data_IF_326944715476
#
_entry.id   IF_326944715476
#
_cell.length_a   1.000
_cell.length_b   1.000
_cell.length_c   1.000
_cell.angle_alpha   90.00
_cell.angle_beta   90.00
_cell.angle_gamma   90.00
#
_symmetry.space_group_name_H-M   'P 1'
#
loop_
_entity.id
_entity.type
_entity.pdbx_description
1 polymer ?
#
# COMPACT_ATOMS: atom_id res chain seq x y z
N UNK A 1 15.14 -50.40 15.09
CA UNK A 1 14.06 -49.45 14.72
C UNK A 1 14.62 -48.21 14.34
N UNK A 2 14.63 -47.72 12.87
CA UNK A 2 15.27 -46.88 12.71
C UNK A 2 14.31 -45.48 12.66
N UNK A 3 14.67 -44.63 13.27
CA UNK A 3 13.65 -43.39 13.26
C UNK A 3 13.56 -42.38 11.68
N UNK A 4 12.30 -42.98 10.69
CA UNK A 4 12.23 -41.99 9.48
C UNK A 4 13.05 -40.55 9.75
N UNK A 5 13.84 -40.34 9.13
CA UNK A 5 14.12 -38.91 9.23
C UNK A 5 13.29 -38.49 7.96
N UNK A 6 12.03 -37.06 8.58
CA UNK A 6 11.26 -36.47 8.00
C UNK A 6 11.83 -35.29 7.25
N UNK A 7 11.84 -35.98 5.72
CA UNK A 7 12.57 -34.31 4.83
C UNK A 7 11.75 -33.19 5.07
N UNK A 8 12.08 -32.06 4.82
CA UNK A 8 11.02 -30.90 5.06
C UNK A 8 10.60 -30.36 3.93
N UNK A 9 10.43 -31.32 2.40
CA UNK A 9 9.55 -31.02 1.18
C UNK A 9 8.06 -31.39 1.45
N UNK A 10 8.06 -31.53 2.18
CA UNK A 10 6.28 -31.79 2.37
C UNK A 10 5.46 -30.84 2.87
N UNK A 11 5.63 -29.76 3.36
CA UNK A 11 4.87 -28.62 3.56
C UNK A 11 4.12 -27.96 2.55
N UNK A 12 3.07 -28.34 1.95
CA UNK A 12 2.24 -28.07 0.90
C UNK A 12 1.47 -26.98 1.98
N UNK A 13 1.81 -25.45 1.55
CA UNK A 13 1.23 -24.20 1.90
C UNK A 13 -0.53 -24.65 1.51
N UNK A 14 -1.15 -23.76 2.57
CA UNK A 14 -2.64 -24.09 2.39
C UNK A 14 -3.01 -23.31 1.22
N UNK A 15 -3.47 -23.65 -0.02
CA UNK A 15 -4.41 -22.85 -1.40
C UNK A 15 -5.34 -22.24 -0.60
N UNK A 16 -4.70 -20.56 -0.91
CA UNK A 16 -5.58 -19.63 0.10
C UNK A 16 -6.57 -19.00 -1.23
N UNK A 17 -6.49 -20.21 -2.70
CA UNK A 17 -7.25 -19.54 -3.62
C UNK A 17 -7.00 -18.46 -4.60
N UNK A 18 -7.91 -17.83 -5.53
CA UNK A 18 -7.79 -17.03 -6.31
C UNK A 18 -8.55 -15.65 -6.77
N UNK A 19 -7.93 -14.72 -6.77
CA UNK A 19 -9.12 -13.25 -7.21
C UNK A 19 -8.99 -13.70 -8.65
N UNK A 20 -9.83 -13.88 -9.20
CA UNK A 20 -9.56 -14.01 -10.85
C UNK A 20 -8.66 -15.08 -11.37
N UNK A 21 -7.58 -15.02 -11.95
CA UNK A 21 -6.62 -16.12 -12.30
C UNK A 21 -5.43 -15.38 -11.62
N UNK A 22 -5.16 -14.77 -10.91
CA UNK A 22 -4.36 -14.40 -9.75
C UNK A 22 -4.36 -14.95 -8.28
N UNK A 23 -3.20 -16.10 -8.21
CA UNK A 23 -2.96 -16.34 -6.50
C UNK A 23 -3.17 -15.51 -5.63
N UNK A 24 -4.05 -15.95 -4.30
CA UNK A 24 -4.25 -14.55 -3.27
C UNK A 24 -2.80 -14.37 -2.29
N UNK A 25 -1.38 -15.45 -2.45
CA UNK A 25 -0.54 -15.08 -1.98
C UNK A 25 -0.06 -13.84 -2.79
N UNK A 26 -0.12 -13.65 -4.52
CA UNK A 26 0.57 -12.62 -5.09
C UNK A 26 -0.43 -11.43 -4.80
N UNK A 27 -1.36 -11.45 -4.68
CA UNK A 27 -2.46 -10.51 -4.21
C UNK A 27 -1.51 -10.01 -2.42
N UNK A 28 -1.55 -10.57 -1.74
CA UNK A 28 -0.96 -10.13 -0.47
C UNK A 28 0.73 -9.82 -0.89
N UNK A 29 1.44 -10.31 -1.49
CA UNK A 29 2.71 -9.83 -2.21
C UNK A 29 2.23 -8.20 -2.45
N UNK A 30 1.48 -7.78 -3.67
CA UNK A 30 1.08 -6.17 -4.05
C UNK A 30 0.56 -5.87 -2.81
N UNK A 31 -0.05 -6.08 -1.84
CA UNK A 31 -0.55 -5.20 -0.68
C UNK A 31 1.04 -4.98 0.12
N UNK A 32 1.55 -5.78 0.55
CA UNK A 32 2.93 -5.74 1.35
C UNK A 32 3.66 -4.52 0.17
N UNK A 33 4.35 -4.44 -1.08
CA UNK A 33 4.77 -3.92 -1.48
C UNK A 33 4.20 -2.42 -1.52
N UNK A 34 2.66 -2.41 -1.28
CA UNK A 34 2.07 -0.93 -1.10
C UNK A 34 1.70 -0.38 0.32
N UNK A 35 2.17 -1.15 0.85
CA UNK A 35 2.01 -0.70 2.48
C UNK A 35 3.14 0.39 3.05
N UNK A 36 2.74 0.89 4.16
CA UNK A 36 3.44 1.70 4.73
C UNK A 36 4.31 1.16 5.61
N UNK A 37 4.30 -0.14 5.94
CA UNK A 37 4.79 -1.43 6.61
C UNK A 37 6.29 -1.95 5.76
N UNK A 38 6.23 -1.58 4.33
CA UNK A 38 6.98 -2.22 3.34
C UNK A 38 8.14 -0.89 3.65
N UNK A 39 7.46 -0.11 3.61
CA UNK A 39 8.70 1.46 3.45
C UNK A 39 9.50 1.14 5.00
N UNK A 40 9.08 1.23 5.92
CA UNK A 40 9.03 1.09 7.08
C UNK A 40 10.36 0.49 7.40
N UNK A 41 10.12 -1.25 6.93
CA UNK A 41 11.23 -2.55 6.88
C UNK A 41 11.79 -2.78 6.01
N UNK A 42 11.65 -2.52 4.39
CA UNK A 42 11.88 -2.98 3.29
C UNK A 42 13.20 -2.70 3.12
N UNK A 43 14.14 -1.86 3.40
CA UNK A 43 15.10 -1.34 3.82
C UNK A 43 16.23 -2.40 4.96
N UNK A 44 15.95 -2.66 5.53
CA UNK A 44 16.63 -3.26 6.65
C UNK A 44 15.99 -4.86 6.41
N UNK A 45 15.07 -4.88 6.26
CA UNK A 45 14.08 -6.51 6.30
C UNK A 45 14.33 -7.44 5.05
N UNK A 46 15.87 -7.97 4.89
CA UNK A 46 15.98 -8.97 3.65
C UNK A 46 15.06 -10.29 4.26
N UNK A 47 14.16 -11.00 3.33
CA UNK A 47 13.13 -12.13 4.10
C UNK A 47 11.93 -11.97 3.73
N UNK A 48 11.47 -10.47 4.03
CA UNK A 48 10.11 -10.02 4.19
C UNK A 48 9.28 -10.84 3.03
N UNK A 49 9.44 -10.69 1.89
CA UNK A 49 9.36 -11.00 0.21
C UNK A 49 9.32 -12.54 -0.31
N UNK A 50 10.51 -13.40 0.57
CA UNK A 50 10.35 -14.24 0.08
C UNK A 50 9.65 -15.60 0.12
N UNK A 51 8.58 -15.14 1.49
CA UNK A 51 7.12 -16.06 1.51
C UNK A 51 6.01 -15.63 1.83
N UNK A 52 5.45 -14.98 0.43
CA UNK A 52 4.29 -14.86 0.26
C UNK A 52 2.90 -15.41 1.64
N UNK A 53 2.99 -16.74 0.83
CA UNK A 53 2.48 -17.70 1.51
C UNK A 53 1.99 -17.74 3.18
N UNK A 54 3.29 -17.07 3.80
CA UNK A 54 3.47 -16.57 5.33
C UNK A 54 3.49 -15.63 5.74
N UNK A 55 2.62 -14.97 4.60
CA UNK A 55 2.76 -13.03 4.88
C UNK A 55 1.63 -12.42 6.00
N UNK A 56 0.49 -13.37 6.13
CA UNK A 56 -0.11 -13.13 7.61
C UNK A 56 0.83 -13.48 8.92
N UNK A 57 1.01 -14.52 8.45
CA UNK A 57 2.32 -14.95 10.00
C UNK A 57 3.36 -13.94 10.09
N UNK A 58 3.71 -13.61 9.73
CA UNK A 58 4.80 -12.45 9.44
C UNK A 58 4.05 -10.85 9.95
N UNK A 59 3.09 -10.89 9.21
CA UNK A 59 2.62 -9.70 9.54
C UNK A 59 1.92 -9.66 11.12
N UNK A 60 1.17 -10.86 11.81
CA UNK A 60 1.27 -10.71 12.95
C UNK A 60 2.29 -11.21 13.97
N UNK A 61 3.62 -11.56 13.35
CA UNK A 61 4.66 -11.31 14.37
C UNK A 61 5.43 -10.66 14.64
N UNK A 62 5.44 -9.34 13.37
CA UNK A 62 6.17 -8.10 13.44
C UNK A 62 4.39 -6.77 14.16
N UNK A 63 3.53 -7.28 13.96
CA UNK A 63 2.13 -6.34 15.13
C UNK A 63 2.76 -7.04 16.23
N UNK A 64 2.63 -8.18 16.54
CA UNK A 64 2.75 -8.45 17.94
C UNK A 64 3.91 -8.26 18.72
N UNK A 65 5.13 -8.36 18.00
CA UNK A 65 6.51 -7.34 18.27
C UNK A 65 6.73 -5.92 18.37
N UNK A 66 6.00 -5.21 17.71
CA UNK A 66 5.62 -3.75 17.77
C UNK A 66 5.29 -3.65 19.03
N UNK A 67 3.77 -4.25 19.14
CA UNK A 67 2.99 -4.06 20.25
C UNK A 67 3.81 -4.23 21.89
N UNK A 68 4.81 -5.54 21.89
CA UNK A 68 5.01 -5.65 23.32
C UNK A 68 6.28 -4.77 23.38
N UNK A 69 6.68 -4.06 22.49
CA UNK A 69 7.65 -2.98 22.48
C UNK A 69 6.90 -1.44 22.96
N UNK A 70 6.35 -1.30 22.51
CA UNK A 70 5.08 -0.40 23.12
C UNK A 70 4.65 -0.53 24.82
N UNK A 71 3.95 -1.92 24.94
CA UNK A 71 3.72 -2.10 26.55
C UNK A 71 5.42 -1.92 27.37
N UNK A 72 6.08 -2.30 26.97
CA UNK A 72 7.15 -2.46 27.81
C UNK A 72 7.52 -0.53 27.85
N UNK A 73 7.10 0.38 27.04
CA UNK A 73 7.07 1.59 27.32
C UNK A 73 6.06 2.02 27.17
N UNK A 74 5.05 1.83 27.99
CA UNK A 74 3.60 2.21 28.33
C UNK A 74 3.08 2.77 26.98
N UNK A 75 1.68 2.37 26.52
CA UNK A 75 0.98 2.76 25.16
C UNK A 75 1.14 4.16 25.08
N UNK A 76 1.08 5.05 23.53
CA UNK A 76 0.32 6.50 23.36
C UNK A 76 -0.62 6.45 24.54
N UNK A 77 -0.84 7.69 25.49
CA UNK A 77 -1.77 8.41 26.00
C UNK A 77 -2.18 9.39 24.70
N UNK A 78 -4.02 9.74 24.88
CA UNK A 78 -4.53 10.68 24.41
C UNK A 78 -5.14 11.68 25.36
N UNK A 79 -6.25 12.90 24.75
CA UNK A 79 -7.10 13.57 25.04
C UNK A 79 -8.62 12.65 25.11
N UNK A 80 -9.44 12.71 26.13
CA UNK A 80 -10.80 12.49 25.51
C UNK A 80 -11.04 13.39 27.14
N UNK A 81 -11.88 14.76 25.93
CA UNK A 81 -13.16 14.84 26.67
C UNK A 81 -13.96 14.44 27.01
N UNK A 82 -14.37 14.32 28.63
CA UNK A 82 -15.31 14.28 29.43
C UNK A 82 -16.22 15.36 30.39
N UNK A 83 -17.32 15.04 30.18
CA UNK A 83 -18.33 15.53 30.86
C UNK A 83 -18.73 14.64 32.68
N UNK A 84 -18.99 15.16 33.33
CA UNK A 84 -18.83 15.01 34.71
C UNK A 84 -19.35 15.61 35.67
N UNK A 85 -20.26 14.94 36.68
CA UNK A 85 -21.10 15.56 37.39
C UNK A 85 -19.51 15.77 38.93
N UNK A 86 -19.39 16.93 39.30
CA UNK A 86 -18.17 17.00 40.03
C UNK A 86 -18.20 17.74 41.72
N UNK A 87 -17.67 17.35 42.56
CA UNK A 87 -17.87 18.39 43.68
C UNK A 87 -16.48 19.53 43.73
N UNK A 88 -15.98 19.35 42.67
CA UNK A 88 -15.18 20.67 42.70
C UNK A 88 -14.76 20.85 40.94
N UNK A 89 -14.47 22.14 40.80
CA UNK A 89 -14.83 22.85 39.57
C UNK A 89 -13.20 22.25 38.38
N UNK A 90 -13.40 21.37 37.75
CA UNK A 90 -12.17 20.91 36.67
C UNK A 90 -12.38 21.02 35.22
N UNK A 91 -11.79 21.79 34.55
CA UNK A 91 -12.01 22.18 33.26
C UNK A 91 -12.88 23.55 33.33
N UNK A 92 -13.71 23.36 32.25
CA UNK A 92 -14.89 24.22 31.85
C UNK A 92 -15.89 23.62 32.72
N UNK A 93 -16.92 24.54 33.24
CA UNK A 93 -18.10 24.64 34.17
C UNK A 93 -19.44 24.73 32.89
N UNK A 94 -20.12 23.21 32.66
CA UNK A 94 -21.42 23.60 32.34
C UNK A 94 -22.66 23.70 32.79
N UNK A 95 -23.00 24.93 32.54
CA UNK A 95 -23.62 25.83 33.30
C UNK A 95 -24.93 25.36 33.07
N UNK A 96 -24.98 25.32 31.73
CA UNK A 96 -26.89 24.60 31.58
C UNK A 96 -26.88 23.36 32.01
N UNK A 97 -26.10 22.21 31.95
CA UNK A 97 -26.05 21.10 32.41
C UNK A 97 -26.19 20.94 33.97
N UNK A 98 -25.29 21.79 34.55
CA UNK A 98 -25.21 21.63 35.80
C UNK A 98 -27.05 22.82 36.47
N UNK A 99 -27.48 23.58 36.24
CA UNK A 99 -29.20 24.50 36.25
C UNK A 99 -30.07 23.20 36.26
N UNK A 100 -30.30 22.64 34.80
CA UNK A 100 -31.01 21.53 34.43
C UNK A 100 -30.81 20.41 35.44
N UNK A 101 -29.93 20.06 35.97
CA UNK A 101 -30.30 18.61 37.01
C UNK A 101 -29.76 19.35 38.41
N UNK A 102 -30.25 20.29 38.29
CA UNK A 102 -29.89 21.08 40.07
C UNK A 102 -28.61 20.49 40.58
N UNK A 103 -27.70 20.59 39.85
CA UNK A 103 -26.73 19.98 40.76
C UNK A 103 -25.94 20.84 42.08
N UNK A 104 -26.12 21.68 41.43
CA UNK A 104 -25.49 22.98 43.05
C UNK A 104 -26.09 22.79 43.70
N UNK A 105 -27.40 22.13 44.27
CA UNK A 105 -28.32 21.56 45.61
C UNK A 105 -27.95 20.33 46.07
N UNK A 106 -26.42 19.49 45.41
CA UNK A 106 -26.23 18.74 45.73
C UNK A 106 -24.81 18.57 46.02
N UNK A 107 -24.26 19.70 45.97
CA UNK A 107 -22.91 20.19 45.79
C UNK A 107 -22.36 19.31 44.72
N UNK A 108 -22.67 19.58 43.84
CA UNK A 108 -22.13 18.97 42.59
C UNK A 108 -21.70 20.22 41.36
N UNK A 109 -21.19 20.14 40.63
CA UNK A 109 -20.79 21.07 39.63
C UNK A 109 -20.51 19.98 38.04
N UNK A 110 -21.46 20.59 36.99
CA UNK A 110 -21.23 19.75 35.73
C UNK A 110 -20.11 20.26 35.56
N UNK A 111 -18.85 19.40 34.98
CA UNK A 111 -17.73 19.99 34.28
C UNK A 111 -17.25 19.57 33.11
N UNK A 112 -16.94 19.81 31.84
CA UNK A 112 -16.25 19.41 31.34
C UNK A 112 -14.68 19.74 30.94
N UNK A 113 -13.48 18.33 30.71
CA UNK A 113 -12.40 18.53 30.94
C UNK A 113 -11.71 17.43 30.30
N UNK A 114 -10.77 18.06 29.97
CA UNK A 114 -10.16 16.77 29.38
C UNK A 114 -9.35 15.98 30.13
N UNK A 115 -8.93 14.25 29.85
CA UNK A 115 -8.60 13.28 30.74
C UNK A 115 -7.82 12.49 29.54
N UNK A 116 -6.59 12.23 30.56
CA UNK A 116 -5.33 11.64 29.76
C UNK A 116 -6.25 9.88 29.84
N UNK A 117 -6.35 9.14 28.59
CA UNK A 117 -7.09 8.32 28.27
C UNK A 117 -5.75 6.61 27.71
N UNK A 118 -5.60 5.94 27.77
CA UNK A 118 -4.82 4.88 26.75
C UNK A 118 -6.01 4.42 25.58
N UNK A 119 -7.44 4.62 25.85
CA UNK A 119 -8.44 4.23 24.54
C UNK A 119 -8.07 5.10 23.63
N UNK A 120 -7.20 5.39 23.02
CA UNK A 120 -7.03 6.32 21.64
C UNK A 120 -7.63 5.32 20.49
N UNK A 121 -7.94 6.08 19.48
CA UNK A 121 -8.38 5.03 18.12
C UNK A 121 -7.42 4.62 18.17
N UNK A 122 -5.70 4.60 17.91
CA UNK A 122 -5.07 4.25 17.56
C UNK A 122 -4.14 2.86 18.13
N UNK A 123 -4.90 3.10 19.44
CA UNK A 123 -4.54 1.69 20.78
C UNK A 123 -5.96 0.77 19.82
N UNK A 124 -6.72 1.26 19.98
CA UNK A 124 -8.41 0.30 19.82
C UNK A 124 -8.11 -0.43 18.17
N UNK A 125 -7.45 0.24 17.08
CA UNK A 125 -7.09 -0.04 15.97
C UNK A 125 -6.23 -1.27 15.79
N UNK A 126 -4.83 -0.83 16.54
CA UNK A 126 -3.88 -2.17 16.92
C UNK A 126 -4.63 -3.23 17.77
N UNK A 127 -5.74 -3.23 18.32
CA UNK A 127 -6.00 -4.39 19.55
C UNK A 127 -6.83 -4.95 18.19
N UNK A 128 -7.90 -4.46 17.83
CA UNK A 128 -8.56 -4.80 16.64
C UNK A 128 -7.82 -5.87 15.87
N UNK A 129 -7.08 -5.38 14.81
CA UNK A 129 -5.81 -5.90 14.18
C UNK A 129 -5.61 -7.15 15.07
N UNK A 130 -4.90 -7.19 16.00
CA UNK A 130 -4.44 -8.40 17.07
C UNK A 130 -5.53 -8.96 16.85
N UNK A 131 -6.78 -8.70 17.11
CA UNK A 131 -8.00 -10.04 16.97
C UNK A 131 -8.08 -10.57 15.80
N UNK A 132 -8.03 -9.62 14.51
CA UNK A 132 -8.37 -10.16 13.30
C UNK A 132 -7.06 -11.11 12.85
N UNK A 133 -5.95 -10.64 12.67
CA UNK A 133 -4.57 -11.63 12.50
C UNK A 133 -4.97 -12.85 13.44
N UNK A 134 -4.99 -12.94 14.72
CA UNK A 134 -5.35 -14.39 15.44
C UNK A 134 -6.65 -15.24 14.73
N UNK A 135 -7.46 -14.78 13.65
CA UNK A 135 -8.00 -15.54 12.84
C UNK A 135 -7.77 -15.60 11.55
N UNK A 136 -7.17 -15.21 10.52
CA UNK A 136 -6.44 -15.57 9.47
C UNK A 136 -5.12 -16.40 9.39
N UNK A 137 -4.27 -15.92 10.39
CA UNK A 137 -2.91 -16.77 10.76
C UNK A 137 -3.14 -18.25 11.17
N UNK A 138 -2.45 -19.17 10.41
CA UNK A 138 -2.44 -20.97 10.46
C UNK A 138 -1.62 -20.83 11.75
N UNK A 139 -0.47 -20.35 11.64
CA UNK A 139 0.31 -20.63 13.14
C UNK A 139 -0.16 -20.48 14.55
N UNK A 140 -0.16 -21.53 15.50
CA UNK A 140 -1.06 -21.25 16.77
C UNK A 140 0.15 -20.92 17.54
N UNK A 141 1.39 -20.70 17.52
CA UNK A 141 2.13 -19.25 17.85
C UNK A 141 1.94 -18.03 17.77
N UNK A 142 1.47 -17.69 16.95
CA UNK A 142 1.22 -16.49 16.78
C UNK A 142 -0.05 -16.15 16.73
N UNK A 143 -1.08 -16.93 16.85
CA UNK A 143 -2.69 -16.96 16.95
C UNK A 143 -2.63 -16.73 18.42
N UNK A 144 -2.07 -17.85 19.46
CA UNK A 144 -1.94 -17.56 20.77
C UNK A 144 -1.68 -16.40 21.33
N UNK A 145 0.09 -15.61 20.62
CA UNK A 145 0.59 -14.42 21.09
C UNK A 145 -0.56 -13.49 20.80
N UNK A 146 -1.00 -13.13 19.44
CA UNK A 146 -1.53 -11.90 19.30
C UNK A 146 -3.20 -11.95 19.92
N UNK A 147 -4.03 -13.14 20.05
CA UNK A 147 -5.02 -12.62 21.41
C UNK A 147 -4.45 -12.53 23.15
N UNK A 148 -3.66 -12.98 23.09
CA UNK A 148 -2.77 -12.49 24.65
C UNK A 148 -2.73 -10.89 24.40
N UNK A 149 -2.11 -10.37 23.61
CA UNK A 149 -1.60 -8.83 23.76
C UNK A 149 -2.94 -8.40 23.42
N UNK A 150 -3.62 -8.73 22.63
CA UNK A 150 -5.07 -8.18 22.56
C UNK A 150 -6.14 -7.76 23.54
N UNK A 151 -5.96 -9.38 24.66
CA UNK A 151 -6.42 -9.22 25.83
C UNK A 151 -5.62 -7.96 26.95
N UNK A 152 -4.74 -8.21 27.05
CA UNK A 152 -3.34 -7.39 27.81
C UNK A 152 -3.84 -5.94 27.01
N UNK A 153 -4.13 -5.24 26.49
CA UNK A 153 -4.74 -3.98 25.99
C UNK A 153 -6.34 -3.65 26.40
N UNK A 154 -7.15 -4.74 26.51
CA UNK A 154 -8.43 -4.66 27.11
C UNK A 154 -8.37 -4.53 28.23
N UNK A 155 -7.36 -5.44 29.41
CA UNK A 155 -7.20 -5.28 30.52
C UNK A 155 -6.44 -4.19 31.00
N UNK A 156 -5.83 -3.25 30.26
CA UNK A 156 -5.17 -2.20 30.45
C UNK A 156 -6.08 -0.79 30.04
N UNK A 157 -7.53 -1.18 29.29
CA UNK A 157 -8.87 -0.37 29.55
C UNK A 157 -9.23 0.24 27.91
N UNK A 158 -7.99 -0.57 26.48
CA UNK A 158 -8.67 0.02 25.27
C UNK A 158 -9.80 -0.93 25.06
N UNK A 159 -10.38 -0.33 24.61
CA UNK A 159 -12.14 -0.48 24.64
C UNK A 159 -12.02 -1.92 23.37
N UNK A 160 -13.40 -2.37 22.97
CA UNK A 160 -13.40 -3.08 21.71
C UNK A 160 -13.81 -2.66 20.55
N UNK A 161 -14.24 -1.24 20.68
CA UNK A 161 -14.74 -0.76 19.66
C UNK A 161 -13.78 -0.28 18.51
N UNK A 162 -13.78 -0.71 17.36
CA UNK A 162 -13.05 -0.33 16.04
C UNK A 162 -13.37 0.90 15.94
N UNK A 163 -11.97 1.54 15.77
CA UNK A 163 -11.97 3.38 15.43
C UNK A 163 -12.47 3.57 14.41
N UNK A 164 -13.81 4.84 14.14
CA UNK A 164 -14.19 4.79 12.58
C UNK A 164 -12.92 5.95 11.87
N UNK A 165 -13.28 6.04 10.25
CA UNK A 165 -12.07 6.29 9.78
C UNK A 165 -11.72 7.84 9.42
N UNK A 166 -13.26 8.34 10.45
CA UNK A 166 -13.14 9.87 10.65
C UNK A 166 -11.78 10.20 12.00
N UNK A 167 -11.77 9.12 13.11
CA UNK A 167 -11.22 9.29 14.08
C UNK A 167 -9.36 8.73 13.43
N UNK A 168 -9.51 7.84 12.64
CA UNK A 168 -8.29 7.51 12.10
C UNK A 168 -7.85 8.45 11.44
N UNK A 169 -8.22 9.58 10.66
CA UNK A 169 -7.88 10.39 9.82
C UNK A 169 -7.48 11.46 10.47
N UNK A 170 -8.09 11.69 11.82
CA UNK A 170 -7.27 12.94 12.64
C UNK A 170 -6.15 12.48 13.26
N UNK A 171 -5.73 11.17 13.67
CA UNK A 171 -4.70 10.90 14.46
C UNK A 171 -3.42 10.96 13.99
N UNK A 172 -2.60 11.95 14.02
CA UNK A 172 -1.10 12.71 13.57
C UNK A 172 -0.18 11.89 14.58
N UNK A 173 0.84 11.68 13.70
CA UNK A 173 1.98 10.85 14.30
C UNK A 173 2.76 12.32 14.95
N UNK A 174 3.23 12.00 15.91
CA UNK A 174 4.22 13.48 16.09
C UNK A 174 5.87 12.54 16.12
N UNK A 175 7.00 13.68 16.71
CA UNK A 175 7.81 12.74 16.81
C UNK A 175 8.25 11.88 17.63
N UNK A 176 8.14 11.76 18.23
CA UNK A 176 8.36 11.24 19.66
C UNK A 176 6.88 8.95 19.08
N UNK A 177 6.32 9.38 18.59
CA UNK A 177 5.80 8.13 17.98
C UNK A 177 5.71 7.03 16.87
N UNK A 178 7.14 7.03 16.18
CA UNK A 178 8.24 6.67 15.55
C UNK A 178 7.87 5.01 15.39
N UNK A 179 7.58 4.78 17.03
CA UNK A 179 7.10 3.21 17.39
C UNK A 179 5.76 2.76 17.30
N UNK A 180 4.69 3.89 17.45
CA UNK A 180 3.51 3.52 16.68
C UNK A 180 3.65 4.02 15.79
N UNK A 181 4.15 4.42 14.84
CA UNK A 181 3.88 4.25 13.57
C UNK A 181 4.33 2.90 12.94
N UNK A 182 4.86 2.06 13.07
CA UNK A 182 5.20 0.62 12.54
C UNK A 182 3.97 -0.50 13.10
N UNK A 183 3.90 -0.27 14.42
CA UNK A 183 2.38 -0.96 14.86
C UNK A 183 1.42 -0.35 14.19
N UNK A 184 1.10 0.66 14.05
CA UNK A 184 -0.31 0.70 13.10
C UNK A 184 -0.16 0.68 11.80
N UNK A 185 1.19 0.93 10.87
CA UNK A 185 1.59 0.44 9.81
C UNK A 185 1.13 -1.35 9.74
N UNK A 186 1.48 -1.91 10.53
CA UNK A 186 1.79 -3.68 10.35
C UNK A 186 -0.35 -3.52 10.58
N UNK A 187 -0.80 -3.16 11.69
CA UNK A 187 -2.17 -3.46 11.86
C UNK A 187 -2.95 -2.87 10.78
N UNK A 188 -2.60 -1.96 9.82
CA UNK A 188 -3.43 -1.66 8.14
C UNK A 188 -3.09 -2.67 7.24
N UNK A 189 -1.97 -2.90 7.67
CA UNK A 189 -1.43 -4.16 6.23
C UNK A 189 -2.98 -5.37 6.83
N UNK A 190 -2.48 -5.86 7.84
CA UNK A 190 -3.74 -6.56 8.54
C UNK A 190 -4.85 -6.79 8.17
N UNK A 191 -5.54 -5.80 8.42
CA UNK A 191 -6.94 -5.65 7.67
C UNK A 191 -6.86 -5.64 6.17
N UNK A 192 -5.99 -4.88 5.62
CA UNK A 192 -5.76 -5.31 4.05
C UNK A 192 -5.43 -6.67 3.45
N UNK A 193 -4.80 -7.54 4.32
CA UNK A 193 -4.63 -8.96 4.23
C UNK A 193 -5.91 -9.92 4.41
N UNK A 194 -7.03 -9.54 4.90
CA UNK A 194 -8.12 -10.02 5.29
C UNK A 194 -8.94 -10.06 3.74
N UNK A 195 -9.18 -8.78 3.33
CA UNK A 195 -9.78 -8.58 2.32
C UNK A 195 -9.93 -9.76 1.14
N UNK A 196 -8.71 -10.20 0.77
CA UNK A 196 -8.69 -11.03 -0.30
C UNK A 196 -8.95 -12.55 0.12
N UNK A 197 -8.87 -12.74 1.34
CA UNK A 197 -9.01 -14.14 2.24
C UNK A 197 -10.97 -14.24 2.06
N UNK A 198 -11.51 -13.15 2.02
CA UNK A 198 -12.93 -13.15 1.75
C UNK A 198 -13.89 -13.22 0.99
N UNK A 199 -12.75 -12.71 -0.53
CA UNK A 199 -12.84 -12.58 -1.93
C UNK A 199 -13.12 -13.84 -2.44
N UNK A 200 -11.44 -14.94 -2.12
CA UNK A 200 -11.30 -15.53 -3.02
C UNK A 200 -12.49 -16.68 -2.93
N UNK A 201 -12.13 -17.49 -4.46
CA UNK A 201 -12.82 -18.22 -4.87
C UNK A 201 -11.75 -19.90 -4.77
N UNK A 202 -12.46 -21.08 -4.90
CA UNK A 202 -11.37 -21.92 -5.54
C UNK A 202 -11.07 -22.46 -6.37
N UNK A 203 -10.95 -21.60 -7.39
CA UNK A 203 -10.97 -21.73 -8.48
C UNK A 203 -10.52 -20.46 -9.62
N UNK A 204 -9.52 -20.44 -10.99
CA UNK A 204 -9.59 -19.34 -11.42
C UNK A 204 -10.85 -18.88 -12.01
N UNK A 205 -11.44 -18.17 -12.22
CA UNK A 205 -12.88 -17.44 -12.65
C UNK A 205 -12.47 -16.10 -13.36
N UNK A 206 -12.25 -15.72 -14.30
CA UNK A 206 -12.65 -14.08 -14.54
C UNK A 206 -12.96 -13.08 -13.89
N UNK A 207 -11.95 -11.72 -13.74
CA UNK A 207 -12.84 -10.83 -12.43
C UNK A 207 -13.67 -9.83 -12.80
N UNK A 208 -14.27 -9.68 -11.77
CA UNK A 208 -15.31 -8.73 -11.79
C UNK A 208 -15.09 -7.75 -12.16
N UNK A 209 -16.15 -6.38 -12.62
CA UNK A 209 -15.40 -5.01 -13.08
C UNK A 209 -15.15 -4.57 -11.16
N UNK A 210 -15.63 -4.84 -10.46
CA UNK A 210 -15.55 -4.08 -9.13
C UNK A 210 -13.67 -4.85 -8.60
N UNK A 211 -13.75 -5.77 -9.08
CA UNK A 211 -12.42 -6.25 -8.32
C UNK A 211 -11.16 -6.28 -9.83
N UNK A 212 -11.80 -6.15 -10.61
CA UNK A 212 -10.40 -5.42 -11.35
C UNK A 212 -9.97 -4.20 -10.93
N UNK A 213 -11.21 -3.14 -10.74
CA UNK A 213 -10.54 -1.91 -10.68
C UNK A 213 -9.88 -1.64 -9.09
N UNK A 214 -10.13 -2.46 -8.43
CA UNK A 214 -9.18 -2.74 -7.04
C UNK A 214 -7.19 -3.41 -7.20
N UNK A 215 -7.89 -4.72 -7.60
CA UNK A 215 -6.25 -4.71 -8.28
C UNK A 215 -5.85 -3.89 -8.72
N UNK A 216 -5.99 -3.14 -10.10
CA UNK A 216 -5.13 -2.18 -10.84
C UNK A 216 -4.66 -1.42 -10.21
N UNK A 217 -5.36 -0.42 -8.86
CA UNK A 217 -5.06 0.60 -8.47
C UNK A 217 -3.92 -0.65 -7.19
N UNK A 218 -4.21 -1.64 -7.03
CA UNK A 218 -3.43 -2.15 -5.78
C UNK A 218 -2.04 -2.12 -6.58
N UNK A 219 -1.87 -2.60 -8.42
CA UNK A 219 -1.12 -3.09 -8.45
C UNK A 219 0.22 -1.86 -9.04
N UNK A 220 -0.77 -0.32 -8.69
CA UNK A 220 0.05 0.88 -9.45
C UNK A 220 0.70 1.41 -8.08
N UNK A 221 -0.24 1.03 -6.80
CA UNK A 221 0.32 1.41 -5.39
C UNK A 221 1.82 0.27 -4.95
N UNK A 222 1.76 -1.13 -5.57
CA UNK A 222 2.30 -1.92 -5.46
C UNK A 222 3.93 -1.49 -6.23
N UNK A 223 3.36 -1.48 -7.77
CA UNK A 223 4.71 -1.66 -8.29
C UNK A 223 5.50 0.32 -7.59
N UNK A 224 4.90 1.29 -7.41
CA UNK A 224 5.36 2.58 -6.98
C UNK A 224 5.80 2.17 -5.21
N UNK A 225 5.40 1.87 -4.85
CA UNK A 225 6.18 1.10 -2.89
C UNK A 225 7.25 0.53 -3.58
N UNK A 226 7.29 -0.65 -4.44
CA UNK A 226 8.44 -1.20 -4.72
C UNK A 226 9.69 -1.02 -4.58
N UNK A 227 9.47 0.45 -6.08
CA UNK A 227 10.49 0.97 -6.18
C UNK A 227 10.87 2.31 -5.36
N UNK A 228 10.34 2.47 -4.36
CA UNK A 228 10.66 3.73 -3.42
C UNK A 228 11.89 2.47 -2.48
N UNK A 229 11.32 1.52 -2.47
CA UNK A 229 12.04 0.44 -1.04
C UNK A 229 13.29 0.31 -1.83
N UNK A 230 13.05 -0.86 -3.15
CA UNK A 230 14.08 -1.17 -3.22
C UNK A 230 15.40 -0.63 -4.39
N UNK A 231 14.95 0.67 -4.44
CA UNK A 231 15.79 1.61 -5.67
C UNK A 231 16.47 2.34 -4.32
N UNK A 232 18.24 2.49 -4.60
CA UNK A 232 19.50 3.29 -3.56
C UNK A 232 18.13 4.68 -3.49
N UNK A 233 18.06 5.40 -2.78
CA UNK A 233 17.63 6.70 -2.27
C UNK A 233 18.76 7.93 -3.05
N UNK A 234 19.84 7.10 -3.03
CA UNK A 234 21.14 8.22 -3.05
C UNK A 234 21.02 8.32 -4.43
N UNK A 235 20.60 7.03 -5.44
CA UNK A 235 20.87 6.92 -6.71
C UNK A 235 19.33 7.60 -7.16
N UNK A 236 18.45 7.04 -7.08
CA UNK A 236 17.32 7.39 -7.66
C UNK A 236 16.33 8.22 -7.08
N UNK A 237 15.71 9.12 -7.37
CA UNK A 237 14.26 9.47 -7.16
C UNK A 237 13.26 8.74 -7.24
N UNK A 238 12.28 8.21 -6.76
CA UNK A 238 11.02 7.78 -7.20
C UNK A 238 9.41 8.62 -7.18
N UNK A 239 8.83 9.34 -7.70
CA UNK A 239 7.59 9.88 -7.65
C UNK A 239 6.36 9.06 -7.65
N UNK A 240 5.36 9.12 -7.22
CA UNK A 240 4.16 8.79 -7.65
C UNK A 240 2.76 9.81 -7.31
N UNK A 241 1.93 9.40 -8.61
CA UNK A 241 0.75 10.44 -8.87
C UNK A 241 1.08 12.01 -9.61
N UNK A 242 2.06 12.24 -9.93
CA UNK A 242 2.61 13.60 -10.48
C UNK A 242 2.03 13.98 -11.52
N UNK A 243 1.18 15.61 -11.20
CA UNK A 243 0.51 16.32 -11.88
C UNK A 243 1.55 16.28 -13.11
N UNK A 244 1.39 16.84 -14.49
CA UNK A 244 2.26 17.23 -15.72
C UNK A 244 0.97 18.67 -16.40
N UNK A 245 1.69 19.67 -16.35
CA UNK A 245 1.18 20.56 -16.60
C UNK A 245 1.15 20.29 -18.76
N UNK A 246 0.49 20.62 -19.03
CA UNK A 246 0.29 21.06 -20.72
C UNK A 246 1.56 22.41 -21.20
N UNK A 247 2.35 22.33 -21.18
CA UNK A 247 2.80 23.61 -22.03
C UNK A 247 2.04 24.78 -23.14
N UNK A 248 1.49 24.79 -22.78
CA UNK A 248 0.11 26.03 -23.08
C UNK A 248 1.14 27.31 -23.54
N UNK A 249 1.18 28.25 -24.53
CA UNK A 249 1.39 29.05 -24.83
C UNK A 249 0.45 30.54 -24.67
N UNK A 250 -0.66 29.88 -24.89
CA UNK A 250 -1.85 30.87 -25.14
C UNK A 250 -3.22 29.66 -24.69
N UNK A 251 -4.38 30.49 -24.72
CA UNK A 251 -5.81 29.99 -24.61
C UNK A 251 -6.75 30.97 -24.84
N UNK A 252 -7.89 30.18 -25.14
CA UNK A 252 -9.06 31.61 -24.05
C UNK A 252 -9.20 31.40 -23.24
N UNK A 253 -10.46 32.51 -22.52
CA UNK A 253 -10.57 32.48 -21.28
C UNK A 253 -11.47 31.47 -20.40
N UNK A 254 -11.83 30.46 -21.16
CA UNK A 254 -12.70 29.29 -20.81
C UNK A 254 -11.94 28.17 -20.64
N UNK A 255 -10.87 28.06 -21.14
CA UNK A 255 -9.80 26.68 -21.69
C UNK A 255 -9.72 25.95 -20.02
N UNK A 256 -9.23 26.54 -19.66
CA UNK A 256 -8.49 26.16 -17.79
C UNK A 256 -9.77 25.49 -16.96
N UNK A 257 -10.74 25.65 -17.21
CA UNK A 257 -11.90 25.02 -16.50
C UNK A 257 -12.22 23.72 -17.32
N UNK A 258 -12.14 23.14 -18.36
CA UNK A 258 -11.89 21.88 -19.32
C UNK A 258 -11.15 21.37 -19.89
N UNK A 259 -9.72 21.99 -20.03
CA UNK A 259 -8.78 20.94 -20.20
C UNK A 259 -8.36 20.05 -19.37
N UNK A 260 -8.17 18.92 -19.92
CA UNK A 260 -7.89 17.90 -18.84
C UNK A 260 -6.36 17.64 -18.28
N UNK A 261 -6.19 17.92 -17.09
CA UNK A 261 -4.56 17.08 -16.36
C UNK A 261 -4.49 16.01 -17.13
N UNK A 262 -2.55 16.24 -17.04
CA UNK A 262 -1.97 15.53 -16.93
C UNK A 262 -1.56 14.91 -15.55
N UNK A 263 -1.53 13.21 -15.67
CA UNK A 263 -0.93 12.52 -14.50
C UNK A 263 -0.56 11.38 -15.20
N UNK A 264 1.06 11.22 -14.44
CA UNK A 264 1.57 10.06 -14.45
C UNK A 264 1.43 8.87 -13.39
N UNK A 265 1.45 7.60 -13.16
CA UNK A 265 1.65 7.13 -12.69
C UNK A 265 2.89 7.05 -11.29
N UNK A 266 3.70 6.30 -12.14
CA UNK A 266 5.03 6.59 -11.36
C UNK A 266 6.14 7.13 -12.46
N UNK A 267 7.12 7.88 -11.80
CA UNK A 267 8.39 8.42 -12.66
C UNK A 267 9.62 7.84 -11.57
N UNK A 268 10.44 7.41 -12.31
CA UNK A 268 11.74 7.51 -11.75
C UNK A 268 12.89 8.12 -11.96
N UNK A 269 13.59 8.64 -11.45
CA UNK A 269 14.87 9.70 -11.83
C UNK A 269 16.19 9.28 -11.66
N UNK A 270 17.27 8.24 -12.51
CA UNK A 270 18.08 8.38 -11.86
C UNK A 270 19.20 9.66 -11.73
N UNK A 271 19.64 10.20 -10.33
CA UNK A 271 20.36 11.21 -10.60
C UNK A 271 21.82 11.58 -10.69
N UNK A 272 22.33 10.34 -11.32
CA UNK A 272 23.97 10.57 -12.11
C UNK A 272 23.96 10.04 -13.63
N UNK A 273 22.94 9.00 -14.34
CA UNK A 273 22.97 9.37 -15.55
C UNK A 273 21.83 10.19 -15.92
N UNK A 274 21.25 10.83 -15.25
CA UNK A 274 19.75 11.81 -15.83
C UNK A 274 18.73 10.98 -16.84
N UNK A 275 18.90 9.88 -16.43
CA UNK A 275 17.85 9.26 -16.98
C UNK A 275 16.61 8.85 -16.23
N UNK A 276 15.25 9.81 -16.85
CA UNK A 276 13.68 9.53 -16.34
C UNK A 276 13.37 8.13 -17.01
N UNK A 277 12.41 7.27 -16.44
CA UNK A 277 11.56 6.70 -16.69
C UNK A 277 10.09 6.48 -16.29
N UNK A 278 8.84 7.51 -16.87
CA UNK A 278 7.75 7.56 -17.00
C UNK A 278 7.14 6.12 -17.35
N UNK A 279 6.53 5.42 -16.00
CA UNK A 279 5.92 4.28 -16.28
C UNK A 279 4.33 4.85 -15.66
N UNK A 280 3.37 4.22 -16.41
CA UNK A 280 1.83 4.18 -16.67
C UNK A 280 1.89 2.90 -16.82
N UNK A 281 0.54 2.84 -15.38
CA UNK A 281 0.25 1.21 -15.26
C UNK A 281 -0.73 1.35 -16.22
N UNK A 282 -0.96 -0.27 -16.64
CA UNK A 282 -2.12 -0.70 -17.01
C UNK A 282 -2.71 -1.82 -17.09
N UNK A 283 -4.45 -2.08 -16.31
CA UNK A 283 -4.55 -3.29 -15.70
C UNK A 283 -5.59 -4.29 -16.88
N UNK A 284 -5.10 -4.73 -17.77
CA UNK A 284 -5.78 -5.47 -18.80
C UNK A 284 -4.79 -5.93 -20.00
N UNK A 285 -4.50 -7.07 -20.97
CA UNK A 285 -4.34 -7.93 -21.82
C UNK A 285 -3.05 -6.34 -22.43
N UNK A 286 -1.99 -6.76 -22.80
CA UNK A 286 -0.98 -5.61 -23.56
C UNK A 286 -1.72 -5.58 -24.57
N UNK A 287 -1.47 -6.66 -25.21
CA UNK A 287 -2.16 -7.33 -26.81
C UNK A 287 -3.75 -7.63 -27.05
N UNK A 288 -4.37 -7.04 -28.01
CA UNK A 288 -5.56 -7.16 -28.22
C UNK A 288 -5.62 -7.79 -29.50
N UNK A 289 -6.77 -8.27 -30.29
CA UNK A 289 -6.92 -9.06 -31.53
C UNK A 289 -6.81 -7.58 -32.62
N UNK A 290 -6.15 -7.52 -33.38
CA UNK A 290 -6.21 -6.23 -34.31
C UNK A 290 -7.05 -6.70 -35.73
N UNK A 291 -7.65 -5.44 -36.09
CA UNK A 291 -8.69 -5.55 -36.95
C UNK A 291 -8.02 -6.02 -38.36
N UNK A 292 -6.67 -5.66 -38.50
CA UNK A 292 -5.38 -5.94 -39.78
C UNK A 292 -4.31 -6.90 -39.54
N UNK A 293 -3.89 -6.88 -37.96
CA UNK A 293 -2.96 -8.10 -37.01
C UNK A 293 -3.29 -8.69 -36.98
N UNK A 294 -2.94 -10.12 -36.17
CA UNK A 294 -3.56 -11.50 -35.33
C UNK A 294 -3.30 -10.47 -33.89
N UNK A 295 -1.96 -9.55 -33.39
CA UNK A 295 -2.18 -8.71 -32.06
C UNK A 295 -1.90 -7.39 -32.43
N UNK A 296 -2.04 -6.05 -31.73
CA UNK A 296 -1.71 -4.99 -31.85
C UNK A 296 -2.34 -4.79 -30.45
N UNK A 297 -1.03 -3.56 -30.07
CA UNK A 297 -1.05 -2.63 -28.78
C UNK A 297 -2.27 -1.57 -28.88
N UNK A 298 -2.66 -1.27 -27.62
CA UNK A 298 -3.99 -0.42 -27.55
C UNK A 298 -3.16 0.98 -27.55
N UNK A 299 -3.03 1.63 -28.81
CA UNK A 299 -2.95 3.14 -29.56
C UNK A 299 -3.61 4.04 -28.89
N UNK A 300 -5.00 4.45 -27.98
CA UNK A 300 -5.03 5.11 -26.51
C UNK A 300 -3.53 5.28 -25.77
N UNK A 301 -3.31 4.37 -25.65
CA UNK A 301 -2.01 3.83 -24.37
C UNK A 301 -0.62 4.33 -24.71
N UNK A 302 -0.13 3.60 -26.34
CA UNK A 302 0.92 5.02 -26.49
C UNK A 302 0.74 6.21 -26.47
N UNK A 303 -0.21 6.77 -27.46
CA UNK A 303 -0.71 8.35 -27.56
C UNK A 303 -0.55 9.03 -26.70
N UNK A 304 -1.13 8.65 -24.58
CA UNK A 304 -1.31 8.88 -23.69
C UNK A 304 0.27 9.04 -23.33
N UNK A 305 1.40 8.02 -23.16
CA UNK A 305 2.48 7.72 -23.17
C UNK A 305 2.87 9.25 -23.72
N UNK A 306 2.68 8.85 -25.04
CA UNK A 306 3.62 9.97 -26.18
C UNK A 306 3.39 11.32 -25.89
N UNK A 307 2.54 11.54 -25.45
CA UNK A 307 1.48 12.85 -24.73
C UNK A 307 2.59 13.33 -23.95
N UNK A 308 2.82 12.86 -22.77
CA UNK A 308 3.23 12.33 -21.42
C UNK A 308 5.00 13.23 -21.56
N UNK A 309 5.64 11.97 -22.77
CA UNK A 309 7.22 12.75 -23.30
C UNK A 309 7.19 14.20 -23.82
N UNK A 310 6.53 14.30 -24.59
CA UNK A 310 6.53 15.35 -26.07
C UNK A 310 6.06 16.36 -25.29
N UNK A 311 4.96 16.34 -24.04
CA UNK A 311 4.82 17.82 -23.19
C UNK A 311 6.01 18.14 -22.30
N UNK A 312 6.66 17.59 -22.00
CA UNK A 312 7.86 17.85 -20.98
C UNK A 312 9.05 18.25 -21.59
N UNK A 313 9.46 18.20 -23.01
CA UNK A 313 10.43 18.13 -23.44
C UNK A 313 11.24 19.67 -23.45
N UNK A 314 11.85 20.16 -23.26
CA UNK A 314 12.64 21.50 -23.57
C UNK A 314 12.42 22.20 -21.92
N UNK A 315 11.36 21.23 -21.17
CA UNK A 315 11.80 22.19 -19.72
C UNK A 315 12.72 22.58 -18.76
N UNK A 316 13.98 22.00 -19.09
CA UNK A 316 15.05 22.47 -18.98
C UNK A 316 15.69 21.89 -17.44
N UNK A 317 14.77 21.12 -16.84
CA UNK A 317 14.96 20.22 -15.87
C UNK A 317 16.28 19.15 -16.20
N UNK A 318 16.57 19.16 -17.29
CA UNK A 318 17.72 17.43 -17.28
C UNK A 318 17.36 16.17 -17.34
N UNK A 319 15.81 16.40 -17.64
CA UNK A 319 15.67 14.59 -17.31
C UNK A 319 14.45 15.01 -18.72
N UNK A 320 14.05 15.58 -18.85
CA UNK A 320 12.27 15.34 -19.59
C UNK A 320 12.96 14.86 -21.08
N UNK A 321 14.14 15.64 -22.03
CA UNK A 321 14.33 15.70 -23.18
C UNK A 321 14.63 14.16 -23.93
N UNK A 322 15.42 13.10 -23.22
CA UNK A 322 15.63 12.16 -23.15
C UNK A 322 14.97 10.81 -22.02
N UNK A 323 13.53 11.40 -21.84
CA UNK A 323 12.89 10.74 -20.93
C UNK A 323 12.65 9.33 -21.79
N UNK A 324 12.68 8.08 -20.92
CA UNK A 324 11.93 6.85 -21.49
C UNK A 324 10.64 6.70 -20.97
N UNK A 325 9.65 6.20 -21.93
CA UNK A 325 8.30 5.57 -21.48
C UNK A 325 8.03 3.82 -21.58
N UNK A 326 7.14 3.89 -19.81
CA UNK A 326 7.13 2.09 -19.92
C UNK A 326 5.28 2.13 -19.71
N UNK A 327 4.77 1.15 -20.43
CA UNK A 327 3.90 0.58 -20.13
C UNK A 327 3.83 -0.67 -19.70
N UNK A 328 3.39 -0.58 -18.24
CA UNK A 328 3.69 -1.64 -17.57
C UNK A 328 1.86 -2.68 -17.44
N UNK A 329 2.20 -3.72 -17.71
CA UNK A 329 0.56 -4.56 -17.60
C UNK A 329 0.90 -5.22 -17.28
N UNK A 330 -0.21 -6.01 -15.72
CA UNK A 330 0.05 -7.38 -14.81
C UNK A 330 -0.13 -8.37 -16.18
N UNK A 331 0.30 -9.61 -16.10
CA UNK A 331 -0.36 -10.99 -17.09
C UNK A 331 -0.33 -12.12 -15.88
N UNK A 332 -0.96 -13.02 -16.80
CA UNK A 332 -1.09 -14.15 -16.06
C UNK A 332 -0.55 -14.99 -17.24
N UNK A 333 0.77 -16.02 -16.80
CA UNK A 333 1.43 -16.92 -17.35
C UNK A 333 1.92 -16.71 -18.66
N UNK A 334 1.97 -15.19 -18.90
CA UNK A 334 2.54 -14.59 -19.84
C UNK A 334 4.13 -13.92 -19.62
N UNK A 335 4.76 -13.47 -21.25
CA UNK A 335 5.81 -12.54 -20.58
C UNK A 335 6.17 -11.74 -21.77
N UNK A 336 5.54 -10.58 -22.00
CA UNK A 336 6.45 -9.31 -22.92
C UNK A 336 7.16 -8.57 -22.62
N UNK A 337 7.85 -8.21 -23.35
CA UNK A 337 9.20 -7.39 -23.57
C UNK A 337 9.79 -6.49 -24.50
N UNK A 338 9.13 -5.59 -24.83
CA UNK A 338 9.26 -4.90 -26.63
C UNK A 338 9.49 -3.83 -26.19
N UNK A 339 10.02 -2.65 -27.30
CA UNK A 339 10.31 -1.55 -27.56
C UNK A 339 10.09 -0.82 -28.53
N UNK A 340 9.78 0.10 -28.44
CA UNK A 340 10.08 1.45 -29.98
C UNK A 340 10.95 2.36 -29.59
N UNK A 341 11.50 3.09 -30.35
CA UNK A 341 11.63 4.78 -30.22
C UNK A 341 10.93 5.56 -31.06
N UNK A 342 10.70 6.59 -30.41
CA UNK A 342 9.76 7.21 -31.25
C UNK A 342 9.53 8.39 -31.48
N UNK A 343 10.39 9.48 -32.44
CA UNK A 343 10.78 10.85 -32.15
C UNK A 343 11.83 10.93 -30.73
N UNK A 344 12.60 10.50 -30.46
CA UNK A 344 13.64 10.16 -29.91
C UNK A 344 13.58 9.45 -28.48
N UNK A 345 12.23 9.36 -28.37
CA UNK A 345 12.24 8.52 -27.16
C UNK A 345 11.73 7.29 -26.96
N UNK A 346 12.63 6.61 -26.49
CA UNK A 346 12.19 4.96 -26.02
C UNK A 346 10.98 4.67 -25.55
N UNK A 347 9.80 4.21 -26.02
CA UNK A 347 8.69 3.67 -25.36
C UNK A 347 8.40 2.14 -25.05
N UNK A 348 8.90 1.89 -24.32
CA UNK A 348 8.55 0.21 -23.73
C UNK A 348 7.29 -0.41 -23.15
N UNK A 349 6.91 -2.14 -23.48
CA UNK A 349 5.88 -2.58 -23.24
C UNK A 349 6.12 -3.32 -22.33
N UNK A 350 5.93 -3.75 -21.14
CA UNK A 350 6.39 -4.73 -20.27
C UNK A 350 4.98 -5.15 -19.77
N UNK A 351 5.10 -6.57 -19.61
CA UNK A 351 4.31 -7.30 -18.32
C UNK A 351 5.32 -8.52 -17.16
N UNK A 352 4.33 -8.41 -16.13
CA UNK A 352 4.55 -8.72 -14.60
C UNK A 352 4.03 -9.70 -14.73
N UNK A 353 4.30 -11.08 -14.73
CA UNK A 353 3.75 -12.11 -14.11
C UNK A 353 3.11 -12.48 -13.15
N UNK A 354 1.71 -12.21 -12.95
CA UNK A 354 1.06 -12.14 -11.21
C UNK A 354 1.09 -13.42 -10.76
N UNK A 355 1.36 -14.66 -11.75
CA UNK A 355 1.16 -16.16 -11.06
C UNK A 355 2.85 -16.66 -11.00
N UNK A 356 3.93 -16.02 -11.30
CA UNK A 356 4.86 -16.02 -10.79
C UNK A 356 5.40 -16.26 -9.28
N UNK A 357 6.52 -16.80 -9.11
CA UNK A 357 7.30 -16.91 -7.94
C UNK A 357 7.22 -15.07 -7.15
N UNK A 358 7.54 -15.22 -5.90
CA UNK A 358 7.53 -13.44 -5.54
C UNK A 358 9.11 -13.39 -5.76
N UNK A 359 10.29 -14.16 -5.92
CA UNK A 359 11.47 -14.40 -6.58
C UNK A 359 10.96 -13.36 -7.92
N UNK A 360 10.52 -13.99 -8.78
CA UNK A 360 10.22 -14.09 -10.32
C UNK A 360 9.42 -12.68 -10.40
N UNK A 361 8.49 -12.31 -9.90
CA UNK A 361 7.74 -10.95 -9.38
C UNK A 361 8.93 -9.74 -9.90
N UNK A 362 9.76 -10.04 -8.39
CA UNK A 362 10.50 -9.03 -7.70
C UNK A 362 11.77 -9.02 -9.04
N UNK A 363 12.10 -10.21 -9.58
CA UNK A 363 12.93 -9.79 -10.75
C UNK A 363 12.30 -9.12 -11.85
N UNK A 364 11.08 -9.61 -12.75
CA UNK A 364 10.72 -9.07 -13.63
C UNK A 364 10.52 -7.40 -13.44
N UNK A 365 10.11 -6.52 -11.67
CA UNK A 365 10.29 -4.96 -11.68
C UNK A 365 11.34 -5.17 -11.97
N UNK A 366 12.27 -5.61 -11.51
CA UNK A 366 13.81 -5.07 -11.68
C UNK A 366 14.02 -4.79 -12.79
N UNK A 367 13.72 -5.48 -14.29
CA UNK A 367 13.83 -5.04 -15.50
C UNK A 367 13.62 -4.26 -15.67
N UNK A 368 12.43 -3.35 -15.40
CA UNK A 368 12.11 -1.99 -15.57
C UNK A 368 13.49 -1.23 -15.75
N UNK A 369 14.59 -1.14 -14.93
CA UNK A 369 15.16 -0.35 -14.61
C UNK A 369 16.88 -1.07 -15.35
N UNK A 370 16.43 -2.11 -15.46
CA UNK A 370 17.56 -2.59 -16.28
C UNK A 370 17.54 -1.45 -17.95
N UNK A 371 19.09 -1.23 -18.29
CA UNK A 371 19.15 -1.12 -19.70
C UNK A 371 18.65 -2.00 -20.79
N UNK A 372 17.81 -1.99 -21.62
CA UNK A 372 17.62 -2.71 -22.84
C UNK A 372 18.36 -2.37 -23.79
N UNK A 373 19.39 -2.94 -24.63
CA UNK A 373 19.98 -2.02 -26.14
C UNK A 373 19.14 -2.38 -26.75
N UNK A 374 18.62 -1.72 -27.29
CA UNK A 374 17.73 -1.85 -28.64
C UNK A 374 18.58 -2.59 -29.68
N UNK A 375 18.51 -3.81 -30.19
CA UNK A 375 19.52 -4.31 -31.40
C UNK A 375 18.91 -3.68 -32.82
N UNK A 376 19.41 -3.02 -33.43
CA UNK A 376 19.17 -1.92 -34.68
C UNK A 376 18.82 -3.20 -35.56
N UNK A 377 17.46 -3.58 -35.95
CA UNK A 377 17.52 -4.15 -36.79
C UNK A 377 17.54 -3.04 -38.05
N UNK A 378 18.14 -3.72 -39.29
CA UNK A 378 18.45 -2.83 -40.32
C UNK A 378 17.19 -3.07 -41.06
N UNK A 379 16.23 -2.16 -41.42
CA UNK A 379 15.01 -2.57 -42.30
C UNK A 379 15.36 -2.61 -43.53
#
# INVERSE_FOLDING_TARGET
>A
MEAALIQPDDYTAPDHGYIGAIPVRNIWLLMLYASDLFRIKGRDGKGIEDMPDDLPELVGEILALAVERRQRRRLSLGYKTRTAALNRVRGRIDVLTTERHQLLARGLVACRFDELTIDTPRNRFVRAALELISRIAARPDVVRRCRRLANDMKMMGVSDNPPTLREMSTDRFGRHDVEDQEMVAAAKLTFELAIPTEVAGPQKMPLSDRDERWVRKLFERAVGGFFQVVLPSTEWRVSTGGALAWPTTDGTAGIGRILPGMRTDIVLDNKASKRRIVIDTKFNAIVMNGWYREESLRSGYLYQMYAYLRSQEGSGDGYSDDAEGLLLHPAVGSSFDESVVIQGHKIRFMTVDLTASSSGIRAELLRVVVRTEVKQHEV
#
